data_IF_541451901128
#
_entry.id   IF_541451901128
#
_cell.length_a   1.000
_cell.length_b   1.000
_cell.length_c   1.000
_cell.angle_alpha   90.00
_cell.angle_beta   90.00
_cell.angle_gamma   90.00
#
_symmetry.space_group_name_H-M   'P 1'
#
loop_
_entity.id
_entity.type
_entity.pdbx_description
1 polymer ?
#
# COMPACT_ATOMS: atom_id res chain seq x y z
N UNK A 1 -4.77 -32.39 -8.26
CA UNK A 1 -4.23 -32.28 -7.28
C UNK A 1 -2.76 -32.09 -7.19
N UNK A 2 -1.83 -31.54 -7.35
CA UNK A 2 -0.36 -31.30 -7.44
C UNK A 2 0.22 -31.36 -5.88
N UNK A 3 0.98 -32.32 -5.66
CA UNK A 3 1.56 -32.54 -4.61
C UNK A 3 2.59 -31.21 -4.22
N UNK A 4 1.96 -30.82 -3.04
CA UNK A 4 2.86 -29.52 -2.42
C UNK A 4 4.42 -30.08 -1.94
N UNK A 5 4.98 -28.91 -2.10
CA UNK A 5 6.03 -29.14 -1.73
C UNK A 5 6.93 -29.23 -0.31
N UNK A 6 7.28 -29.85 0.72
CA UNK A 6 7.52 -29.55 1.88
C UNK A 6 7.77 -27.91 2.62
N UNK A 7 7.42 -27.38 3.00
CA UNK A 7 7.66 -26.41 3.59
C UNK A 7 8.81 -26.07 4.40
N UNK A 8 9.18 -25.37 3.89
CA UNK A 8 11.16 -24.79 4.71
C UNK A 8 11.04 -24.75 5.57
N UNK A 9 12.09 -24.63 6.84
CA UNK A 9 11.74 -23.89 8.33
C UNK A 9 12.81 -22.93 8.10
N UNK A 10 12.45 -21.82 8.53
CA UNK A 10 13.19 -20.44 8.29
C UNK A 10 13.74 -19.86 9.61
N UNK A 11 14.84 -19.24 10.06
CA UNK A 11 15.23 -18.66 11.23
C UNK A 11 15.20 -17.76 11.72
N UNK A 12 14.84 -16.73 10.57
CA UNK A 12 14.23 -15.44 10.24
C UNK A 12 13.45 -15.13 9.27
N UNK A 13 12.56 -13.82 9.68
CA UNK A 13 11.59 -13.02 8.73
C UNK A 13 12.74 -13.16 7.46
N UNK A 14 13.97 -12.53 7.61
CA UNK A 14 14.31 -11.82 6.28
C UNK A 14 15.16 -12.89 5.50
N UNK A 15 15.36 -14.45 5.73
CA UNK A 15 15.39 -15.64 5.15
C UNK A 15 14.39 -16.00 4.42
N UNK A 16 13.01 -16.33 5.60
CA UNK A 16 11.89 -16.28 4.72
C UNK A 16 11.39 -15.09 3.31
N UNK A 17 11.76 -13.78 3.62
CA UNK A 17 11.60 -12.87 2.39
C UNK A 17 12.29 -13.43 1.58
N UNK A 18 13.52 -13.42 1.33
CA UNK A 18 14.38 -13.21 0.31
C UNK A 18 14.14 -14.94 -0.46
N UNK A 19 13.97 -16.14 0.36
CA UNK A 19 13.28 -17.09 -0.07
C UNK A 19 11.98 -16.95 -0.97
N UNK A 20 11.08 -16.43 -0.65
CA UNK A 20 9.72 -16.02 -1.15
C UNK A 20 9.76 -15.51 -2.12
N UNK A 21 11.23 -14.46 -2.27
CA UNK A 21 11.39 -13.46 -3.62
C UNK A 21 11.90 -14.34 -4.89
N UNK A 22 12.04 -15.32 -4.19
CA UNK A 22 12.83 -16.05 -5.54
C UNK A 22 12.26 -17.70 -5.80
N UNK A 23 10.69 -17.88 -5.12
CA UNK A 23 9.92 -19.15 -5.31
C UNK A 23 8.92 -19.14 -5.25
N UNK A 24 8.42 -20.00 -6.31
CA UNK A 24 6.87 -19.50 -6.71
C UNK A 24 6.04 -20.23 -5.23
N UNK A 25 5.36 -19.40 -4.19
CA UNK A 25 4.46 -19.61 -3.60
C UNK A 25 3.46 -20.88 -4.02
N UNK A 26 2.92 -21.02 -4.89
CA UNK A 26 1.88 -22.12 -5.72
C UNK A 26 2.41 -23.78 -5.60
N UNK A 27 3.80 -23.84 -5.54
CA UNK A 27 4.30 -25.18 -5.44
C UNK A 27 4.60 -25.40 -4.04
N UNK A 28 4.21 -24.51 -2.81
CA UNK A 28 3.88 -24.76 -1.50
C UNK A 28 2.57 -24.60 -0.37
N UNK A 29 2.20 -23.97 -1.24
CA UNK A 29 0.64 -23.19 -0.13
C UNK A 29 -0.66 -23.83 -1.23
N UNK A 30 -1.28 -24.64 -0.34
CA UNK A 30 -2.43 -24.59 -1.01
C UNK A 30 -3.47 -23.34 -1.06
N UNK A 31 -3.77 -22.60 -2.23
CA UNK A 31 -4.36 -21.29 -2.57
C UNK A 31 -5.53 -21.23 -2.74
N UNK A 32 -6.04 -22.83 -2.49
CA UNK A 32 -7.63 -22.89 -2.16
C UNK A 32 -8.38 -22.98 -0.78
N UNK A 33 -7.15 -22.60 0.13
CA UNK A 33 -8.03 -22.23 1.47
C UNK A 33 -7.47 -21.04 1.57
N UNK A 34 -7.17 -20.37 1.04
CA UNK A 34 -7.11 -18.63 1.29
C UNK A 34 -8.36 -17.73 1.55
N UNK A 35 -8.05 -17.09 2.48
CA UNK A 35 -9.09 -16.45 3.36
C UNK A 35 -8.58 -14.90 2.67
N UNK A 36 -10.03 -13.92 2.56
CA UNK A 36 -9.80 -12.57 2.81
C UNK A 36 -8.93 -12.63 4.02
N UNK A 37 -8.16 -11.17 3.98
CA UNK A 37 -7.85 -11.04 5.54
C UNK A 37 -7.95 -9.41 5.74
N UNK A 38 -8.33 -8.85 6.43
CA UNK A 38 -8.36 -7.66 6.86
C UNK A 38 -6.71 -7.28 7.85
N UNK A 39 -6.33 -6.48 7.52
CA UNK A 39 -5.02 -6.56 8.43
C UNK A 39 -5.55 -4.70 9.27
N UNK A 40 -6.66 -4.39 10.05
CA UNK A 40 -7.34 -3.26 10.51
C UNK A 40 -5.96 -2.51 11.36
N UNK A 41 -5.01 -3.17 12.22
CA UNK A 41 -3.76 -2.22 12.89
C UNK A 41 -2.70 -2.40 12.30
N UNK A 42 -2.30 -2.64 10.76
CA UNK A 42 -1.45 -2.58 10.73
C UNK A 42 -1.30 -1.13 10.05
N UNK A 43 -0.24 -0.03 10.97
CA UNK A 43 0.03 1.23 10.27
C UNK A 43 0.99 1.58 9.24
N UNK A 44 0.08 2.26 8.33
CA UNK A 44 1.11 2.52 6.52
C UNK A 44 2.00 2.94 6.92
N UNK A 45 3.01 2.96 6.67
CA UNK A 45 5.18 3.36 6.78
C UNK A 45 4.30 4.92 6.23
N UNK A 46 4.40 5.67 6.92
CA UNK A 46 4.55 7.51 6.34
C UNK A 46 6.09 7.68 6.29
N UNK A 47 6.19 8.30 5.66
CA UNK A 47 7.47 9.34 5.26
C UNK A 47 7.28 10.74 5.52
N UNK A 48 7.90 12.00 6.05
CA UNK A 48 7.60 12.73 5.94
C UNK A 48 8.40 13.43 4.94
N UNK A 49 7.91 14.60 3.82
CA UNK A 49 8.82 14.61 2.80
C UNK A 49 8.51 16.63 3.62
N UNK A 50 9.49 17.14 2.18
CA UNK A 50 9.24 18.60 2.45
C UNK A 50 9.03 19.47 0.79
N UNK A 51 7.41 19.74 0.76
CA UNK A 51 7.29 19.99 -0.48
C UNK A 51 7.31 21.53 -0.84
N UNK A 52 7.27 22.23 -1.68
CA UNK A 52 7.40 23.58 -2.26
C UNK A 52 5.92 23.71 -3.11
N UNK A 53 5.30 24.54 -2.62
CA UNK A 53 4.18 24.74 -3.53
C UNK A 53 3.90 26.68 -3.64
N UNK A 54 3.13 26.94 -4.40
CA UNK A 54 2.52 28.05 -5.05
C UNK A 54 1.86 29.06 -3.54
N UNK A 55 2.03 29.73 -2.77
CA UNK A 55 0.90 30.17 -1.85
C UNK A 55 -0.53 30.08 -2.41
N UNK A 56 -0.84 30.75 -3.73
CA UNK A 56 -2.45 30.89 -4.10
C UNK A 56 -2.65 29.65 -4.45
N UNK A 57 -1.66 28.37 -4.86
CA UNK A 57 -2.50 27.32 -4.94
C UNK A 57 -2.97 26.28 -3.25
N UNK A 58 -2.03 26.50 -2.99
CA UNK A 58 -2.15 26.24 -0.79
C UNK A 58 -3.46 26.94 -0.44
N UNK A 59 -3.71 28.23 -0.97
CA UNK A 59 -4.66 28.20 -0.12
C UNK A 59 -6.03 28.22 -0.72
N UNK A 60 -6.00 27.97 -1.95
CA UNK A 60 -6.85 26.96 -2.91
C UNK A 60 -7.36 25.60 -2.59
N UNK A 61 -6.49 24.95 -1.73
CA UNK A 61 -6.72 23.73 -1.34
C UNK A 61 -7.17 23.69 0.16
N UNK A 62 -6.84 24.83 0.73
CA UNK A 62 -7.00 25.07 2.61
C UNK A 62 -9.03 25.79 1.97
N UNK A 63 -9.04 26.43 0.75
CA UNK A 63 -10.69 26.57 0.87
C UNK A 63 -11.47 25.06 0.50
N UNK A 64 -10.88 24.52 -0.21
CA UNK A 64 -11.67 23.18 -0.79
C UNK A 64 -11.96 22.41 0.65
N UNK A 65 -10.39 22.18 1.48
CA UNK A 65 -10.62 21.47 2.44
C UNK A 65 -11.65 21.37 3.27
N UNK A 66 -11.80 22.38 3.56
CA UNK A 66 -12.47 23.58 4.70
C UNK A 66 -14.17 23.08 4.30
N UNK A 67 -14.31 23.31 2.86
CA UNK A 67 -15.84 23.06 2.41
C UNK A 67 -16.25 21.48 2.40
N UNK A 68 -14.83 21.11 2.94
CA UNK A 68 -15.72 19.35 2.77
C UNK A 68 -15.22 18.61 4.05
N UNK A 69 -15.40 19.81 5.33
CA UNK A 69 -14.60 19.08 6.55
C UNK A 69 -13.92 18.86 6.96
N UNK A 70 -12.59 18.97 6.03
CA UNK A 70 -11.42 18.00 6.39
C UNK A 70 -10.13 18.98 6.51
N UNK A 71 -9.15 18.45 7.36
CA UNK A 71 -8.18 18.74 6.70
C UNK A 71 -6.93 18.48 5.63
N UNK A 72 -6.69 19.85 5.25
CA UNK A 72 -5.74 20.36 3.93
C UNK A 72 -4.59 19.01 3.58
N UNK A 73 -4.08 18.67 4.69
CA UNK A 73 -2.97 18.27 4.37
C UNK A 73 -3.43 16.29 3.57
N UNK A 74 -4.71 16.18 4.63
CA UNK A 74 -5.67 14.87 4.40
C UNK A 74 -6.21 15.22 2.73
N UNK A 75 -6.41 16.33 2.27
CA UNK A 75 -6.99 16.19 1.13
C UNK A 75 -5.95 16.16 -0.02
N UNK A 76 -4.71 16.69 0.52
CA UNK A 76 -3.74 16.57 -0.48
C UNK A 76 -3.77 15.02 -1.09
N UNK A 77 -3.39 14.62 0.79
CA UNK A 77 -3.23 13.20 0.06
C UNK A 77 -4.17 11.92 -0.68
N UNK A 78 -5.53 12.44 -0.36
CA UNK A 78 -6.60 11.46 -0.86
C UNK A 78 -6.61 12.19 -2.27
N UNK A 79 -6.10 13.34 -3.28
CA UNK A 79 -5.88 13.87 -4.82
C UNK A 79 -4.73 13.00 -5.03
N UNK A 80 -3.69 13.01 -4.69
CA UNK A 80 -2.46 12.39 -4.86
C UNK A 80 -2.96 10.73 -5.03
N UNK A 81 -3.41 10.36 -4.02
CA UNK A 81 -3.81 9.04 -4.42
C UNK A 81 -4.66 8.72 -5.56
N UNK A 82 -5.90 9.47 -5.78
CA UNK A 82 -6.69 9.39 -6.77
C UNK A 82 -6.08 9.46 -8.10
N UNK A 83 -5.34 10.26 -8.60
CA UNK A 83 -4.75 10.96 -9.89
C UNK A 83 -3.35 9.39 -10.06
N UNK A 84 -2.85 8.79 -8.88
CA UNK A 84 -1.94 7.80 -8.83
C UNK A 84 -2.45 6.52 -9.92
N UNK A 85 -3.68 6.16 -8.91
CA UNK A 85 -4.32 5.08 -9.55
C UNK A 85 -4.91 5.30 -11.00
N UNK A 86 -5.74 6.85 -10.77
CA UNK A 86 -6.26 6.81 -12.17
C UNK A 86 -5.28 6.67 -13.44
N UNK A 87 -3.64 7.79 -13.43
CA UNK A 87 -2.65 7.45 -13.91
C UNK A 87 -2.29 5.83 -14.08
N UNK A 88 -2.37 4.61 -13.61
CA UNK A 88 -2.10 3.10 -13.83
C UNK A 88 -3.34 2.73 -14.22
N UNK A 89 -4.31 3.48 -14.14
CA UNK A 89 -5.75 2.18 -15.33
C UNK A 89 -5.23 3.20 -16.32
N UNK A 90 -4.85 3.97 -16.89
CA UNK A 90 -4.69 4.55 -18.29
C UNK A 90 -3.54 4.33 -19.09
N UNK A 91 -2.73 3.16 -18.28
CA UNK A 91 -2.05 2.49 -19.19
C UNK A 91 -2.46 0.39 -19.11
#
# INVERSE_FOLDING_TARGET
MSKLKKMPVFKTEAEEREFWESHDSTEYVDWSQARPASFPNLKPSTKTISLRLPEALLDRIKIEANKRDMPYQSLIKAWLAEDVEDSRHVR
#
